data_IF_959774818721
#
_entry.id   IF_959774818721
#
_cell.length_a   1.000
_cell.length_b   1.000
_cell.length_c   1.000
_cell.angle_alpha   90.00
_cell.angle_beta   90.00
_cell.angle_gamma   90.00
#
_symmetry.space_group_name_H-M   'P 1'
#
loop_
_entity.id
_entity.type
_entity.pdbx_description
1 polymer ?
#
# COMPACT_ATOMS: atom_id res chain seq x y z
N UNK A 1 -4.99 4.50 -7.80
CA UNK A 1 -6.30 3.42 -7.08
C UNK A 1 -7.61 4.13 -7.44
N UNK A 2 -8.22 4.82 -7.27
CA UNK A 2 -9.93 5.27 -7.70
C UNK A 2 -10.41 4.53 -8.80
N UNK A 3 -9.62 4.38 -9.46
CA UNK A 3 -10.00 3.53 -11.30
C UNK A 3 -9.97 2.20 -10.88
N UNK A 4 -8.80 1.93 -10.05
CA UNK A 4 -8.48 0.14 -9.98
C UNK A 4 -9.95 -0.41 -8.66
N UNK A 5 -9.77 0.12 -7.43
CA UNK A 5 -11.16 -0.12 -6.77
C UNK A 5 -12.48 -0.49 -7.66
N UNK A 6 -12.57 0.75 -8.38
CA UNK A 6 -13.58 0.22 -8.99
C UNK A 6 -13.60 -0.77 -10.01
N UNK A 7 -12.42 -1.24 -10.80
CA UNK A 7 -12.30 -2.22 -11.70
C UNK A 7 -12.48 -3.69 -10.69
N UNK A 8 -11.97 -3.59 -9.63
CA UNK A 8 -11.78 -4.87 -8.67
C UNK A 8 -13.27 -4.85 -7.90
N UNK A 9 -13.36 -3.98 -7.52
CA UNK A 9 -14.82 -4.51 -6.49
C UNK A 9 -15.91 -3.70 -7.11
N UNK A 10 -16.38 -3.01 -7.78
CA UNK A 10 -17.24 -2.23 -8.60
C UNK A 10 -17.64 -1.32 -7.92
N UNK A 11 -16.55 -0.56 -6.85
CA UNK A 11 -17.66 0.38 -6.47
C UNK A 11 -16.65 1.65 -6.47
N UNK A 12 -17.22 3.13 -6.48
CA UNK A 12 -16.93 4.04 -7.19
C UNK A 12 -16.29 4.54 -5.55
N UNK A 13 -14.77 5.22 -5.69
CA UNK A 13 -14.73 6.09 -4.10
C UNK A 13 -14.19 7.24 -4.75
N UNK A 14 -13.94 7.95 -4.01
CA UNK A 14 -13.37 9.67 -4.26
C UNK A 14 -11.96 9.65 -3.91
N UNK A 15 -10.65 10.80 -4.10
CA UNK A 15 -9.93 10.87 -3.68
C UNK A 15 -9.74 11.10 -2.28
N UNK A 16 -10.64 11.45 -1.88
CA UNK A 16 -10.76 12.48 0.10
C UNK A 16 -11.22 10.57 0.57
N UNK A 17 -11.62 9.55 0.27
CA UNK A 17 -11.43 8.20 1.14
C UNK A 17 -9.99 7.40 0.49
N UNK A 18 -9.30 7.97 -0.29
CA UNK A 18 -7.98 7.53 -0.13
C UNK A 18 -7.07 7.65 0.79
N UNK A 19 -6.42 7.31 1.55
CA UNK A 19 -5.15 7.18 2.72
C UNK A 19 -4.16 7.81 1.95
N UNK A 20 -3.35 8.87 1.80
CA UNK A 20 -2.53 9.23 1.28
C UNK A 20 -0.85 9.29 1.69
N UNK A 21 0.21 8.47 1.85
CA UNK A 21 1.50 9.06 2.73
C UNK A 21 2.27 9.24 1.33
N UNK A 22 2.77 10.49 1.67
CA UNK A 22 4.20 10.75 0.77
C UNK A 22 5.18 10.20 1.41
N UNK A 23 6.39 10.03 0.13
CA UNK A 23 7.64 9.69 0.04
C UNK A 23 8.52 11.07 0.41
N UNK A 24 8.44 12.42 0.80
CA UNK A 24 8.85 13.36 0.94
C UNK A 24 10.20 13.23 2.20
N UNK A 25 9.74 12.41 3.35
CA UNK A 25 10.05 12.35 4.62
C UNK A 25 11.00 11.33 5.06
N UNK A 26 11.27 10.23 3.56
CA UNK A 26 12.03 9.54 3.59
C UNK A 26 13.32 9.44 3.64
N UNK A 27 14.03 8.92 4.43
CA UNK A 27 15.94 8.94 4.82
C UNK A 27 16.16 7.84 4.28
N UNK A 28 17.83 8.18 3.98
CA UNK A 28 18.38 6.57 3.62
C UNK A 28 18.26 5.92 4.59
N UNK A 29 18.38 6.19 5.65
CA UNK A 29 18.69 5.26 7.00
C UNK A 29 17.09 4.32 7.26
N UNK A 30 15.87 5.22 6.69
CA UNK A 30 14.60 4.12 6.75
C UNK A 30 14.52 3.05 5.79
N UNK A 31 15.70 3.38 4.26
CA UNK A 31 15.63 2.09 3.60
C UNK A 31 16.93 1.42 4.08
N UNK A 32 18.07 1.56 5.08
CA UNK A 32 19.45 0.52 5.71
C UNK A 32 18.39 -0.35 6.67
N UNK A 33 17.36 0.45 7.16
CA UNK A 33 16.55 -0.38 8.47
C UNK A 33 15.74 -0.87 8.00
N UNK A 34 14.88 -0.62 6.91
CA UNK A 34 14.10 -1.57 6.02
C UNK A 34 15.01 -3.03 5.72
N UNK A 35 15.63 -3.35 4.95
CA UNK A 35 16.79 -3.54 4.57
C UNK A 35 17.38 -4.83 5.69
N UNK A 36 17.76 -4.30 6.74
CA UNK A 36 18.05 -5.13 7.64
C UNK A 36 17.56 -6.01 8.41
N UNK A 37 16.24 -5.26 8.07
CA UNK A 37 14.53 -5.91 8.99
C UNK A 37 14.09 -7.45 7.67
N UNK A 38 14.74 -7.72 6.51
CA UNK A 38 14.56 -8.15 5.51
C UNK A 38 13.22 -7.65 4.66
N UNK A 39 13.18 -6.36 4.21
CA UNK A 39 12.27 -5.57 3.60
C UNK A 39 12.75 -4.77 2.33
N UNK A 40 12.31 -4.44 1.69
CA UNK A 40 12.26 -3.22 0.46
C UNK A 40 11.06 -1.96 0.60
N UNK A 41 11.62 -1.16 0.59
CA UNK A 41 10.50 0.24 0.58
C UNK A 41 10.03 0.67 -0.69
N UNK A 42 8.64 0.30 -0.71
CA UNK A 42 8.21 0.40 -2.13
C UNK A 42 6.83 1.17 -1.77
N UNK A 43 6.44 2.65 -3.25
CA UNK A 43 5.56 3.19 -3.07
C UNK A 43 4.25 2.35 -3.27
N UNK A 44 3.31 2.31 -2.59
CA UNK A 44 2.30 1.25 -3.05
C UNK A 44 0.93 1.68 -2.71
N UNK A 45 0.00 1.44 -3.87
CA UNK A 45 -1.23 1.68 -3.79
C UNK A 45 -1.97 0.15 -3.66
N UNK A 46 -2.75 0.39 -2.20
CA UNK A 46 -3.69 -0.82 -1.94
C UNK A 46 -5.24 -0.55 -2.38
N UNK A 47 -5.64 -1.59 -2.38
CA UNK A 47 -7.34 -1.42 -2.57
C UNK A 47 -7.37 -3.12 -2.11
N UNK A 48 -8.40 -2.85 -0.57
CA UNK A 48 -8.62 -4.56 -0.14
C UNK A 48 -10.04 -4.14 0.66
N UNK A 49 -11.01 -5.19 0.64
CA UNK A 49 -12.08 -5.78 1.10
C UNK A 49 -11.79 -5.83 2.66
N UNK A 50 -12.66 -5.56 3.78
CA UNK A 50 -12.80 -5.75 5.27
C UNK A 50 -13.28 -6.89 4.85
N UNK A 51 -13.33 -7.59 6.21
CA UNK A 51 -14.62 -8.64 6.32
C UNK A 51 -15.96 -8.00 6.26
N UNK A 52 -15.83 -6.88 6.70
CA UNK A 52 -17.37 -6.29 6.21
C UNK A 52 -17.98 -5.99 5.02
N UNK A 53 -17.00 -6.54 4.28
CA UNK A 53 -17.32 -6.00 2.89
C UNK A 53 -17.30 -4.42 2.55
N UNK A 54 -16.43 -3.60 3.33
CA UNK A 54 -15.90 -2.24 3.32
C UNK A 54 -14.97 -2.58 2.63
N UNK A 55 -14.54 -1.28 1.55
CA UNK A 55 -12.99 -1.16 1.27
C UNK A 55 -12.08 -0.17 1.68
N UNK A 56 -11.02 -0.73 1.89
CA UNK A 56 -10.06 0.63 2.24
C UNK A 56 -8.53 0.72 1.37
N UNK A 57 -8.97 1.84 0.97
CA UNK A 57 -7.85 2.42 0.00
C UNK A 57 -6.58 3.16 0.56
N UNK A 58 -5.19 2.86 0.23
CA UNK A 58 -4.42 3.70 0.33
C UNK A 58 -3.31 3.85 -0.86
N UNK A 59 -2.43 4.90 -0.72
CA UNK A 59 -1.19 5.07 -1.52
C UNK A 59 -0.18 5.65 -0.50
N UNK A 60 0.68 4.68 -0.47
CA UNK A 60 2.50 5.93 0.52
C UNK A 60 3.46 4.75 0.25
N UNK A 61 4.28 4.66 0.80
CA UNK A 61 5.62 3.71 0.91
C UNK A 61 5.40 3.10 1.63
N UNK A 62 5.32 1.73 1.60
CA UNK A 62 5.18 0.29 2.30
C UNK A 62 6.67 -0.44 2.50
N UNK A 63 6.74 -1.04 3.73
CA UNK A 63 7.14 -1.62 3.48
C UNK A 63 7.40 -3.35 2.52
N UNK A 64 7.52 -3.83 2.20
CA UNK A 64 7.57 -4.85 1.36
C UNK A 64 8.83 -6.39 1.83
N UNK A 65 7.69 -7.17 2.09
CA UNK A 65 9.03 -8.65 2.51
C UNK A 65 9.28 -8.73 1.20
N UNK A 66 11.27 -9.05 1.89
CA UNK A 66 12.09 -9.32 0.37
C UNK A 66 11.33 -10.68 -0.59
N UNK A 67 10.60 -11.50 0.07
CA UNK A 67 10.24 -12.74 -0.66
C UNK A 67 9.36 -12.60 -1.58
N UNK A 68 8.46 -11.32 -0.76
CA UNK A 68 7.35 -11.27 -2.02
C UNK A 68 7.45 -10.42 -3.60
N UNK A 69 6.39 -10.79 -4.44
CA UNK A 69 6.72 -10.45 -5.62
C UNK A 69 7.09 -9.16 -6.10
N UNK A 70 6.39 -8.41 -5.31
CA UNK A 70 6.37 -6.83 -5.28
C UNK A 70 7.87 -6.57 -5.10
N UNK A 71 8.41 -6.56 -4.20
CA UNK A 71 9.56 -6.33 -3.58
C UNK A 71 11.16 -6.34 -4.91
N UNK A 72 10.73 -7.25 -6.09
CA UNK A 72 11.76 -7.76 -7.04
C UNK A 72 11.55 -6.55 -7.85
N UNK A 73 9.92 -6.08 -8.11
CA UNK A 73 9.86 -4.76 -9.04
C UNK A 73 11.10 -3.47 -8.76
N UNK A 74 11.64 -3.21 -10.06
CA UNK A 74 12.93 -2.04 -9.88
C UNK A 74 12.54 -1.09 -11.22
N UNK A 75 13.06 0.24 -11.24
CA UNK A 75 13.02 0.75 -12.39
C UNK A 75 11.88 1.40 -12.92
N UNK A 76 11.88 1.45 -13.97
CA UNK A 76 10.45 1.99 -14.70
C UNK A 76 9.25 0.46 -14.78
N UNK A 77 9.34 -0.86 -14.19
CA UNK A 77 8.94 -1.48 -14.00
C UNK A 77 7.87 -1.09 -13.24
N UNK A 78 6.20 -1.65 -13.41
CA UNK A 78 5.25 -1.85 -12.43
C UNK A 78 4.47 -3.12 -12.35
N UNK A 79 4.11 -3.45 -11.05
CA UNK A 79 3.20 -4.65 -10.61
C UNK A 79 2.02 -4.20 -10.24
N UNK A 80 0.89 -4.78 -10.60
CA UNK A 80 -0.41 -5.01 -10.50
C UNK A 80 -0.90 -6.65 -9.35
N UNK A 81 -0.11 -6.43 -8.17
CA UNK A 81 -1.03 -7.74 -7.47
C UNK A 81 -2.03 -7.98 -6.82
N UNK A 82 -2.52 -9.02 -7.05
CA UNK A 82 -4.32 -9.62 -6.93
C UNK A 82 -3.99 -10.75 -6.18
N UNK A 83 -4.87 -10.20 -5.08
CA UNK A 83 -5.20 -11.63 -4.72
C UNK A 83 -7.07 -11.92 -4.56
N UNK A 84 -7.16 -12.96 -4.83
CA UNK A 84 -8.47 -13.21 -5.05
C UNK A 84 -9.32 -14.91 -4.68
N UNK A 85 -10.52 -15.10 -4.28
CA UNK A 85 -10.75 -16.27 -3.99
C UNK A 85 -10.54 -17.18 -4.85
N UNK A 86 -10.71 -16.37 -6.72
CA UNK A 86 -10.79 -17.76 -7.67
C UNK A 86 -9.31 -17.95 -7.98
N UNK A 87 -8.29 -17.56 -7.88
CA UNK A 87 -7.05 -17.96 -8.64
C UNK A 87 -5.94 -17.80 -7.63
N UNK A 88 -6.39 -17.44 -6.03
CA UNK A 88 -5.19 -17.32 -5.05
C UNK A 88 -4.36 -15.71 -5.36
N UNK A 89 -3.31 -16.01 -5.82
CA UNK A 89 -2.42 -15.11 -6.42
C UNK A 89 -1.83 -14.81 -8.06
N UNK A 90 -2.62 -13.49 -8.57
CA UNK A 90 -1.56 -13.09 -9.88
C UNK A 90 -1.24 -12.09 -9.34
N UNK A 91 -0.19 -11.37 -10.53
CA UNK A 91 0.75 -10.34 -10.72
C UNK A 91 0.82 -10.28 -12.57
N UNK A 92 0.41 -8.96 -12.70
CA UNK A 92 0.74 -8.44 -13.33
C UNK A 92 2.06 -7.39 -13.54
N UNK A 93 2.93 -7.49 -14.58
CA UNK A 93 4.14 -7.36 -14.59
C UNK A 93 4.60 -6.25 -16.16
N UNK A 94 4.80 -5.29 -15.79
CA UNK A 94 5.78 -4.70 -17.04
C UNK A 94 6.22 -3.44 -17.07
N UNK A 95 6.58 -2.86 -18.35
CA UNK A 95 7.19 -1.38 -18.44
C UNK A 95 5.78 -0.62 -18.66
N UNK A 96 5.59 0.24 -17.04
CA UNK A 96 4.34 1.17 -16.98
C UNK A 96 4.56 2.57 -17.93
N UNK A 97 5.94 3.00 -18.16
CA UNK A 97 6.57 4.71 -18.59
C UNK A 97 7.80 4.09 -20.05
N UNK A 98 7.20 5.13 -20.96
CA UNK A 98 8.16 5.46 -21.72
C UNK A 98 7.62 5.40 -23.09
N UNK A 99 8.04 6.07 -23.74
CA UNK A 99 7.23 6.22 -25.39
C UNK A 99 6.77 4.69 -26.03
N UNK A 100 7.65 3.63 -26.36
CA UNK A 100 6.56 2.63 -26.52
C UNK A 100 5.63 1.89 -26.14
N UNK A 101 5.28 1.56 -24.57
CA UNK A 101 4.77 1.12 -23.74
C UNK A 101 3.42 2.10 -24.08
N UNK A 102 3.74 3.08 -23.41
CA UNK A 102 2.64 4.42 -23.50
C UNK A 102 1.59 3.86 -25.24
N UNK A 103 2.87 4.27 -26.12
CA UNK A 103 1.60 4.35 -26.88
C UNK A 103 1.07 3.03 -27.67
N UNK A 104 1.86 1.92 -27.32
CA UNK A 104 1.48 0.63 -27.37
C UNK A 104 -0.21 0.88 -26.93
N UNK A 105 -0.20 0.91 -25.86
CA UNK A 105 -1.38 0.94 -24.76
C UNK A 105 -2.55 1.86 -25.33
N UNK A 106 -2.36 3.04 -25.83
CA UNK A 106 -3.18 3.84 -26.43
C UNK A 106 -3.89 3.68 -28.02
N UNK A 107 -2.91 2.79 -28.61
CA UNK A 107 -3.40 1.68 -30.05
C UNK A 107 -4.00 0.84 -29.61
N UNK A 108 -3.90 0.25 -28.81
CA UNK A 108 -5.05 -1.47 -28.18
C UNK A 108 -6.02 -0.37 -27.93
N UNK A 109 -6.38 0.42 -26.94
CA UNK A 109 -7.67 0.96 -26.86
C UNK A 109 -8.22 1.48 -27.40
N UNK A 110 -7.53 2.35 -28.57
CA UNK A 110 -8.22 3.10 -29.88
C UNK A 110 -8.78 1.86 -30.83
N UNK A 111 -7.74 0.79 -30.99
CA UNK A 111 -8.49 -0.41 -31.75
C UNK A 111 -9.39 -0.79 -31.37
N UNK A 112 -9.59 -1.05 -30.25
CA UNK A 112 -10.94 -2.05 -29.61
C UNK A 112 -12.03 -0.86 -29.43
N UNK A 113 -11.97 0.30 -29.56
CA UNK A 113 -12.99 1.19 -29.34
C UNK A 113 -13.67 1.36 -30.69
N UNK A 114 -12.63 1.24 -31.91
CA UNK A 114 -12.79 0.85 -32.82
C UNK A 114 -13.47 -0.09 -33.42
N UNK A 115 -13.14 -1.29 -33.16
CA UNK A 115 -14.35 -2.82 -32.82
C UNK A 115 -15.57 -2.58 -32.63
N UNK A 116 -15.53 -2.00 -31.21
CA UNK A 116 -16.78 -1.86 -30.88
C UNK A 116 -17.87 -1.10 -31.28
N UNK A 117 -16.99 0.09 -31.98
CA UNK A 117 -18.33 0.74 -32.57
C UNK A 117 -18.49 0.45 -33.75
N UNK A 118 -17.58 -0.80 -34.74
CA UNK A 118 -18.00 -1.40 -36.02
C UNK A 118 -19.33 -2.18 -35.91
N UNK A 119 -19.22 -2.96 -34.60
CA UNK A 119 -20.05 -3.97 -34.03
C UNK A 119 -21.27 -3.56 -33.82
N UNK A 120 -21.60 -2.17 -33.05
CA UNK A 120 -22.64 -1.70 -33.03
C UNK A 120 -22.94 -2.15 -31.23
N UNK A 121 -21.60 -2.44 -30.73
CA UNK A 121 -20.97 -2.67 -28.65
C UNK A 121 -20.96 -1.24 -28.58
N UNK A 122 -21.78 -1.06 -27.51
CA UNK A 122 -21.67 -0.17 -26.58
C UNK A 122 -21.78 -0.33 -25.02
N UNK A 123 -20.91 -1.34 -24.77
CA UNK A 123 -21.32 -1.83 -23.65
C UNK A 123 -20.16 -0.92 -22.78
N UNK A 124 -20.72 -0.76 -21.30
CA UNK A 124 -19.70 -0.10 -20.71
C UNK A 124 -18.11 -1.24 -20.37
N UNK A 125 -17.11 -0.81 -20.26
CA UNK A 125 -16.05 -1.16 -19.64
C UNK A 125 -16.11 -2.05 -18.15
N UNK A 126 -17.30 -1.01 -17.31
CA UNK A 126 -17.28 -1.83 -16.14
C UNK A 126 -19.00 -2.75 -15.96
N UNK A 127 -19.00 -3.88 -16.02
CA UNK A 127 -20.37 -4.48 -16.29
C UNK A 127 -21.08 -4.58 -14.46
N UNK A 128 -20.43 -4.29 -13.40
CA UNK A 128 -20.91 -4.30 -12.33
C UNK A 128 -20.38 -3.36 -11.68
N UNK A 129 -21.73 -2.71 -10.83
CA UNK A 129 -21.60 -1.81 -9.88
C UNK A 129 -22.17 -2.49 -8.37
N UNK A 130 -21.66 -1.95 -7.14
CA UNK A 130 -21.88 -2.15 -6.17
C UNK A 130 -22.29 -1.00 -5.21
N UNK A 131 -23.01 -0.99 -4.03
CA UNK A 131 -23.12 0.12 -3.08
C UNK A 131 -21.33 0.39 -2.46
N UNK A 132 -21.24 1.92 -2.60
CA UNK A 132 -19.73 2.03 -1.68
C UNK A 132 -20.03 1.64 -0.65
N UNK A 133 -18.92 1.28 -0.04
CA UNK A 133 -19.13 1.47 1.78
C UNK A 133 -17.78 1.43 1.94
N UNK A 134 -17.25 2.80 2.54
CA UNK A 134 -15.80 2.94 2.71
C UNK A 134 -15.29 2.20 4.55
N UNK A 135 -14.22 1.73 4.75
CA UNK A 135 -13.70 0.72 5.99
C UNK A 135 -13.74 2.21 6.61
N UNK A 136 -14.18 1.96 7.92
CA UNK A 136 -13.59 3.00 9.03
C UNK A 136 -12.60 2.45 9.64
N UNK A 137 -11.81 3.86 9.88
CA UNK A 137 -10.34 3.63 10.20
C UNK A 137 -9.79 2.41 10.80
N UNK A 138 -10.30 2.04 11.89
CA UNK A 138 -10.18 0.52 12.71
C UNK A 138 -10.66 -0.39 12.94
N UNK A 139 -11.09 -0.77 11.37
CA UNK A 139 -11.38 -1.86 10.67
C UNK A 139 -10.36 -3.22 10.37
N UNK A 140 -9.30 -2.35 10.29
CA UNK A 140 -8.43 -2.95 9.15
C UNK A 140 -6.62 -2.92 10.80
N UNK A 141 -6.09 -3.80 11.24
CA UNK A 141 -5.06 -4.06 11.80
C UNK A 141 -3.96 -4.37 10.87
N UNK A 142 -2.40 -3.76 10.96
CA UNK A 142 -1.59 -3.95 10.16
C UNK A 142 -0.33 -3.32 11.09
N UNK A 143 0.41 -4.19 10.87
CA UNK A 143 2.20 -3.75 11.22
C UNK A 143 2.45 -2.64 10.78
N UNK A 144 3.31 -1.88 11.36
CA UNK A 144 3.72 -0.42 11.20
C UNK A 144 5.10 -0.44 11.51
N UNK A 145 6.20 0.58 10.82
CA UNK A 145 7.40 0.71 10.87
C UNK A 145 7.53 2.37 11.22
N UNK A 146 8.66 2.52 12.35
CA UNK A 146 9.12 3.48 12.91
C UNK A 146 9.91 4.00 13.24
N UNK A 147 10.26 5.27 12.52
CA UNK A 147 11.57 5.58 13.26
C UNK A 147 11.38 7.12 13.92
N UNK A 148 12.66 7.50 14.65
CA UNK A 148 12.82 8.14 15.75
C UNK A 148 13.95 8.70 15.60
N UNK A 149 13.79 10.57 15.53
CA UNK A 149 15.34 11.15 15.61
C UNK A 149 16.09 10.96 16.08
N UNK A 150 15.69 10.46 18.05
CA UNK A 150 16.60 9.61 18.51
C UNK A 150 16.27 8.37 19.21
N UNK A 151 17.43 7.99 20.22
CA UNK A 151 17.20 6.70 20.49
C UNK A 151 15.66 6.29 21.57
N UNK A 152 15.56 5.07 21.66
CA UNK A 152 14.24 5.20 22.44
C UNK A 152 14.79 4.39 23.94
N UNK A 153 14.21 5.35 24.86
CA UNK A 153 14.81 5.01 26.41
C UNK A 153 14.59 3.61 26.78
N UNK A 154 15.21 3.45 28.06
CA UNK A 154 14.92 1.46 27.98
C UNK A 154 13.71 1.42 28.48
N UNK A 155 12.77 2.53 28.81
CA UNK A 155 11.32 2.52 29.59
C UNK A 155 10.41 1.58 27.91
N UNK A 156 11.03 2.60 27.61
CA UNK A 156 10.16 2.11 26.11
C UNK A 156 9.99 1.53 25.09
N UNK A 157 11.68 0.61 25.04
CA UNK A 157 11.90 -0.24 24.54
C UNK A 157 11.07 -1.77 25.01
N UNK A 158 10.52 -1.81 26.34
CA UNK A 158 10.06 -2.47 26.58
C UNK A 158 8.29 -2.87 26.66
N UNK A 159 7.85 -1.78 26.10
CA UNK A 159 6.47 -1.91 25.64
C UNK A 159 5.60 -2.78 24.46
N UNK A 160 4.91 -3.18 25.38
CA UNK A 160 3.78 -4.49 24.19
C UNK A 160 3.65 -4.59 23.20
N UNK A 161 3.48 -3.28 22.47
CA UNK A 161 2.99 -2.92 21.38
C UNK A 161 4.36 -2.87 20.32
N UNK A 162 5.59 -2.87 21.01
CA UNK A 162 6.69 -2.93 19.97
C UNK A 162 6.99 -4.44 19.97
N UNK A 163 7.47 -5.04 18.37
CA UNK A 163 8.21 -5.97 18.17
C UNK A 163 9.68 -5.57 18.81
N UNK A 164 9.88 -6.55 19.65
CA UNK A 164 11.13 -6.55 20.15
C UNK A 164 12.02 -6.87 19.51
N UNK A 165 12.46 -7.88 18.71
CA UNK A 165 13.26 -8.52 18.02
C UNK A 165 13.41 -7.52 16.73
N UNK A 166 13.05 -6.51 16.10
CA UNK A 166 12.54 -5.62 15.25
C UNK A 166 13.50 -4.19 15.28
N UNK A 167 14.12 -4.18 16.94
CA UNK A 167 14.61 -2.80 17.36
C UNK A 167 15.95 -2.77 16.74
N UNK A 168 16.37 -1.79 16.08
CA UNK A 168 17.49 -1.72 15.11
C UNK A 168 18.00 0.22 15.93
N UNK A 169 18.96 -0.48 16.17
CA UNK A 169 20.22 1.15 16.70
C UNK A 169 19.19 1.44 17.91
N UNK A 170 18.51 1.14 18.47
CA UNK A 170 17.44 2.10 19.45
C UNK A 170 16.26 3.24 18.55
N UNK A 171 16.36 3.21 17.23
CA UNK A 171 15.61 4.52 16.54
C UNK A 171 14.68 3.98 15.47
N UNK A 172 15.10 2.80 15.50
CA UNK A 172 13.69 2.18 14.26
C UNK A 172 13.20 0.69 14.64
N UNK A 173 12.06 0.47 14.35
CA UNK A 173 11.06 -0.73 14.88
C UNK A 173 9.51 -1.00 14.35
N UNK A 174 9.75 -2.18 14.53
CA UNK A 174 8.16 -2.37 13.95
C UNK A 174 7.29 -2.71 14.86
N UNK A 175 6.65 -2.46 14.39
CA UNK A 175 4.99 -2.93 15.74
C UNK A 175 4.50 -3.75 15.35
N UNK A 176 3.58 -4.83 16.72
CA UNK A 176 3.11 -5.86 16.84
C UNK A 176 1.50 -5.13 15.34
N UNK A 177 0.52 -5.76 15.41
CA UNK A 177 -0.96 -5.36 14.09
C UNK A 177 -1.21 -4.31 15.52
N UNK A 178 -1.85 -3.20 14.78
CA UNK A 178 -2.04 -1.96 15.53
C UNK A 178 -3.50 -1.32 14.80
N UNK A 179 -4.53 -1.10 14.98
CA UNK A 179 -5.16 -0.25 14.60
C UNK A 179 -5.15 0.84 14.04
N UNK A 180 -5.60 2.09 13.46
CA UNK A 180 -5.48 2.91 13.22
C UNK A 180 -4.90 4.16 14.88
N UNK A 181 -6.26 3.77 15.26
CA UNK A 181 -6.14 4.36 16.77
C UNK A 181 -5.58 4.36 17.50
N UNK A 182 -5.44 2.78 17.59
CA UNK A 182 -3.99 2.02 18.56
C UNK A 182 -3.12 2.60 18.42
N UNK A 183 -2.55 2.87 17.13
CA UNK A 183 -1.11 3.38 16.79
C UNK A 183 -0.84 4.72 17.19
N UNK A 184 -2.16 5.60 17.10
CA UNK A 184 -2.31 7.04 17.42
C UNK A 184 -2.03 7.07 18.81
N UNK A 185 -2.69 6.65 19.71
CA UNK A 185 -2.60 6.60 21.16
C UNK A 185 -1.21 5.86 21.59
N UNK A 186 -0.88 4.74 20.92
CA UNK A 186 0.41 4.60 21.19
C UNK A 186 1.34 5.27 21.05
N UNK A 187 1.44 6.20 19.82
CA UNK A 187 2.52 6.98 19.33
C UNK A 187 2.23 8.17 20.70
N UNK A 188 1.39 8.57 21.30
CA UNK A 188 1.32 9.96 21.86
C UNK A 188 2.60 9.59 23.15
N UNK A 189 3.31 8.81 23.24
CA UNK A 189 3.99 8.37 24.41
C UNK A 189 5.64 9.08 24.04
N UNK A 190 4.94 9.95 22.71
CA UNK A 190 7.01 10.66 21.95
C UNK A 190 6.31 11.89 22.41
N UNK A 191 7.38 12.71 22.25
CA UNK A 191 7.16 13.75 22.49
C UNK A 191 7.11 14.76 21.31
N UNK A 192 6.61 15.81 20.66
CA UNK A 192 6.72 16.15 19.34
C UNK A 192 7.46 16.42 18.40
N UNK A 193 7.87 15.72 16.87
CA UNK A 193 8.91 15.91 16.56
C UNK A 193 9.98 14.27 16.55
N UNK A 194 9.57 13.66 17.45
CA UNK A 194 10.40 12.13 17.85
C UNK A 194 10.22 11.47 16.79
N UNK A 195 9.23 11.70 15.85
CA UNK A 195 8.82 10.33 15.31
C UNK A 195 8.97 11.08 13.88
N UNK A 196 9.93 10.46 13.04
CA UNK A 196 10.28 11.26 11.59
C UNK A 196 9.95 10.12 10.67
N UNK A 197 9.65 9.08 10.94
CA UNK A 197 8.86 8.10 9.01
C UNK A 197 8.15 7.27 10.55
N UNK A 198 7.08 6.91 9.76
CA UNK A 198 6.03 5.75 9.59
C UNK A 198 5.00 5.27 8.29
N UNK A 199 5.71 4.05 8.09
CA UNK A 199 5.18 3.10 7.20
C UNK A 199 4.48 1.77 7.60
N UNK A 200 3.54 1.79 6.60
CA UNK A 200 2.93 0.30 6.93
C UNK A 200 3.98 -0.49 6.49
N UNK A 201 3.86 -1.73 6.99
CA UNK A 201 4.16 -3.24 6.98
C UNK A 201 3.33 -3.95 6.12
N UNK A 202 3.59 -4.70 4.87
CA UNK A 202 2.98 -5.58 4.31
C UNK A 202 3.08 -7.08 4.81
N UNK A 203 1.94 -7.69 5.37
CA UNK A 203 1.92 -8.90 5.39
C UNK A 203 2.27 -9.82 4.43
N UNK A 204 2.88 -11.07 4.63
CA UNK A 204 2.68 -12.29 3.77
C UNK A 204 1.83 -13.16 3.27
#
# INVERSE_FOLDING_TARGET
MVLLTKFAFGMTIEMKDVSIGGIRGLAIEDIIYAQQLGYEVKLIGTAQKTPKNHVAVSVGPVLVPKPHPLASIKYEFNGVYIESTGIDRSMLYGPGAGARPTATSVLADVTEIAKNKSAGITESFLTFEQPTQIAVPDELRQRYYIALTGPLAAQQQTLDWIDQESILEKKAFLTKPLSPSELTAALSIFEDGRISQIMKVMEE
#
